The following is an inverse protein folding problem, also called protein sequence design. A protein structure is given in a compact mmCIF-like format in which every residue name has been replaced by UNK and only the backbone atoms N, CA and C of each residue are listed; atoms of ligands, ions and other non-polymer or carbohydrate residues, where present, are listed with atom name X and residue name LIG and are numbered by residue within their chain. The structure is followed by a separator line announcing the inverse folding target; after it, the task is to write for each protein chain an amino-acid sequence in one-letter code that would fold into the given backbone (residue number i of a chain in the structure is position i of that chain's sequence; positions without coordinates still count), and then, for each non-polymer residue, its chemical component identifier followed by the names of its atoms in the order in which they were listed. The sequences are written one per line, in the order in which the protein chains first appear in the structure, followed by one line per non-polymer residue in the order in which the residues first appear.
data_IF_768946420410
#
_entry.id   IF_768946420410
#
_cell.length_a   1.000
_cell.length_b   1.000
_cell.length_c   1.000
_cell.angle_alpha   90.00
_cell.angle_beta   90.00
_cell.angle_gamma   90.00
#
_symmetry.space_group_name_H-M   'P 1'
#
loop_
_entity.id
_entity.type
_entity.pdbx_description
1 polymer ?
#
# COMPACT_ATOMS: atom_id res chain seq x y z
N UNK A 1 -17.23 -36.62 45.75
CA UNK A 1 -16.56 -35.95 45.00
C UNK A 1 -16.03 -36.70 43.94
N UNK A 2 -16.47 -36.25 42.41
CA UNK A 2 -16.54 -35.02 41.85
C UNK A 2 -14.96 -34.94 41.53
N UNK A 3 -14.43 -35.33 39.63
CA UNK A 3 -15.33 -35.46 38.20
C UNK A 3 -14.43 -35.78 37.52
N UNK A 4 -15.19 -36.66 36.85
CA UNK A 4 -14.77 -36.98 35.33
C UNK A 4 -13.67 -36.26 34.80
N UNK A 5 -12.88 -36.95 33.86
CA UNK A 5 -12.63 -35.62 32.27
C UNK A 5 -11.96 -36.60 31.52
N UNK A 6 -12.52 -36.94 30.43
CA UNK A 6 -12.31 -37.56 29.29
C UNK A 6 -11.63 -36.32 28.54
N UNK A 7 -10.75 -36.00 27.83
CA UNK A 7 -10.17 -35.29 27.18
C UNK A 7 -9.18 -35.89 25.64
N UNK A 8 -10.42 -35.54 24.70
CA UNK A 8 -9.86 -36.55 23.27
C UNK A 8 -9.42 -35.33 22.70
N UNK A 9 -8.42 -35.79 21.90
CA UNK A 9 -7.41 -34.49 20.58
C UNK A 9 -8.72 -34.52 19.35
N UNK A 10 -9.48 -32.85 19.20
CA UNK A 10 -9.44 -32.56 18.84
C UNK A 10 -9.16 -32.16 16.85
N UNK A 11 -9.51 -32.81 16.11
CA UNK A 11 -9.39 -33.20 14.66
C UNK A 11 -9.43 -31.38 13.99
N UNK A 12 -9.22 -31.11 13.71
CA UNK A 12 -9.20 -29.97 13.35
C UNK A 12 -9.38 -30.11 11.56
N UNK A 13 -10.89 -29.92 11.12
CA UNK A 13 -11.50 -30.07 10.33
C UNK A 13 -11.50 -28.66 9.63
N UNK A 14 -10.86 -28.60 8.20
CA UNK A 14 -11.24 -27.28 7.46
C UNK A 14 -12.51 -26.98 7.02
N UNK A 15 -13.32 -26.85 7.32
CA UNK A 15 -14.35 -25.96 6.45
C UNK A 15 -14.40 -25.65 4.89
N UNK A 16 -14.17 -26.20 3.90
CA UNK A 16 -14.66 -25.45 2.90
C UNK A 16 -15.70 -24.76 2.55
N UNK A 17 -15.47 -23.05 2.88
CA UNK A 17 -16.50 -22.40 2.59
C UNK A 17 -16.21 -22.65 1.08
N UNK A 18 -17.52 -23.13 -0.13
CA UNK A 18 -17.55 -22.86 -1.41
C UNK A 18 -18.45 -21.34 -1.39
N UNK A 19 -17.49 -20.55 -1.66
CA UNK A 19 -17.73 -19.00 -2.11
C UNK A 19 -18.79 -19.24 -3.71
N UNK A 20 -20.21 -19.16 -3.34
CA UNK A 20 -21.25 -19.55 -4.16
C UNK A 20 -21.05 -17.94 -5.15
N UNK A 21 -20.24 -17.64 -5.92
CA UNK A 21 -20.50 -16.78 -6.98
C UNK A 21 -22.03 -16.86 -7.61
N UNK A 22 -22.30 -15.59 -7.66
CA UNK A 22 -24.04 -15.37 -8.26
C UNK A 22 -23.71 -15.76 -9.34
N UNK A 23 -24.36 -16.60 -10.13
CA UNK A 23 -24.94 -16.96 -11.68
C UNK A 23 -25.18 -15.76 -12.41
N UNK A 24 -24.06 -15.08 -12.61
CA UNK A 24 -24.86 -14.00 -13.66
C UNK A 24 -25.86 -14.60 -15.51
N UNK A 25 -26.59 -14.54 -15.29
CA UNK A 25 -27.64 -14.86 -15.87
C UNK A 25 -26.97 -13.80 -17.11
N UNK A 26 -26.87 -15.05 -18.33
CA UNK A 26 -26.27 -14.33 -19.62
C UNK A 26 -27.25 -13.32 -19.75
N UNK A 27 -27.06 -11.99 -20.42
CA UNK A 27 -28.09 -10.76 -20.91
C UNK A 27 -29.08 -11.40 -21.99
N UNK A 28 -30.39 -11.77 -21.76
CA UNK A 28 -31.16 -12.48 -22.52
C UNK A 28 -31.46 -11.23 -24.30
N UNK A 29 -30.18 -11.70 -25.05
CA UNK A 29 -29.92 -11.15 -26.27
C UNK A 29 -30.75 -11.60 -27.30
N UNK A 30 -31.71 -10.56 -27.94
CA UNK A 30 -33.15 -11.61 -28.71
C UNK A 30 -32.38 -11.08 -29.93
N UNK A 31 -30.85 -10.69 -30.50
CA UNK A 31 -30.94 -10.71 -31.40
C UNK A 31 -30.56 -12.06 -31.94
N UNK A 32 -30.33 -13.55 -31.85
CA UNK A 32 -29.70 -14.52 -31.88
C UNK A 32 -31.18 -15.19 -32.60
N UNK A 33 -32.25 -15.00 -31.57
CA UNK A 33 -33.47 -15.33 -32.01
C UNK A 33 -34.73 -14.70 -33.46
N UNK A 34 -34.06 -13.25 -33.53
CA UNK A 34 -34.99 -12.46 -34.33
C UNK A 34 -34.06 -12.66 -35.24
N UNK A 35 -33.18 -13.14 -35.79
CA UNK A 35 -32.16 -13.79 -37.13
C UNK A 35 -32.85 -14.61 -37.38
N UNK A 36 -33.14 -15.64 -36.46
CA UNK A 36 -33.59 -17.17 -36.94
C UNK A 36 -35.05 -16.91 -37.40
N UNK A 37 -35.64 -16.23 -36.74
CA UNK A 37 -36.95 -15.80 -37.23
C UNK A 37 -37.36 -15.51 -38.75
N UNK A 38 -36.15 -14.42 -39.04
CA UNK A 38 -35.87 -13.60 -40.26
C UNK A 38 -35.92 -14.37 -41.07
N UNK A 39 -34.83 -15.14 -40.89
CA UNK A 39 -34.21 -16.25 -42.14
C UNK A 39 -35.58 -17.17 -42.68
N UNK A 40 -36.65 -17.59 -41.58
CA UNK A 40 -37.76 -18.39 -41.47
C UNK A 40 -38.92 -17.87 -42.96
N UNK A 41 -38.91 -16.55 -42.72
CA UNK A 41 -39.81 -15.38 -43.42
C UNK A 41 -39.21 -15.43 -44.77
N UNK A 42 -37.63 -15.24 -44.75
CA UNK A 42 -36.70 -15.48 -46.15
C UNK A 42 -37.19 -16.88 -46.98
N UNK A 43 -37.04 -18.25 -46.12
CA UNK A 43 -37.59 -19.32 -47.02
C UNK A 43 -39.31 -19.23 -47.30
N UNK A 44 -39.73 -18.72 -46.13
CA UNK A 44 -41.43 -18.46 -46.90
C UNK A 44 -41.54 -17.69 -47.83
N UNK A 45 -41.28 -16.68 -48.48
CA UNK A 45 -40.78 -15.59 -49.37
C UNK A 45 -40.07 -16.60 -50.50
N UNK A 46 -39.07 -17.29 -50.73
CA UNK A 46 -38.48 -18.22 -51.66
C UNK A 46 -39.76 -19.10 -52.17
N UNK A 47 -40.14 -20.01 -51.50
CA UNK A 47 -40.84 -20.70 -51.50
C UNK A 47 -42.01 -20.14 -52.60
N UNK A 48 -42.77 -18.95 -51.81
CA UNK A 48 -43.52 -18.22 -52.30
C UNK A 48 -43.54 -17.61 -53.97
N UNK A 49 -42.60 -17.12 -54.35
CA UNK A 49 -41.95 -16.80 -55.30
C UNK A 49 -41.50 -17.98 -56.05
N UNK A 50 -40.72 -19.13 -55.42
CA UNK A 50 -40.79 -20.11 -56.47
C UNK A 50 -41.79 -20.75 -57.11
N UNK A 51 -43.07 -20.65 -56.19
CA UNK A 51 -44.05 -21.71 -56.44
C UNK A 51 -45.00 -20.27 -57.66
N UNK A 52 -44.64 -19.33 -57.85
CA UNK A 52 -45.16 -18.25 -58.69
C UNK A 52 -44.19 -18.35 -59.99
N UNK A 53 -42.80 -18.58 -59.88
CA UNK A 53 -42.50 -19.00 -61.06
C UNK A 53 -42.02 -20.65 -61.48
N UNK A 54 -42.29 -21.35 -60.82
CA UNK A 54 -43.08 -22.74 -61.20
C UNK A 54 -44.16 -22.73 -62.23
N UNK A 55 -45.52 -21.94 -62.02
CA UNK A 55 -46.70 -21.98 -63.14
C UNK A 55 -46.09 -20.73 -63.92
N UNK A 56 -45.53 -21.07 -65.05
CA UNK A 56 -44.69 -20.59 -66.18
C UNK A 56 -45.95 -20.64 -67.22
N UNK A 57 -47.18 -20.70 -66.66
CA UNK A 57 -48.24 -20.39 -68.56
C UNK A 57 -49.48 -20.09 -68.35
N UNK A 58 -49.21 -19.18 -66.57
CA UNK A 58 -50.85 -18.62 -66.93
C UNK A 58 -50.20 -17.35 -66.03
N UNK A 59 -51.47 -16.73 -66.09
CA UNK A 59 -50.82 -15.55 -65.71
C UNK A 59 -51.20 -15.05 -64.19
N UNK A 60 -50.09 -14.43 -63.39
CA UNK A 60 -50.12 -14.47 -61.93
C UNK A 60 -51.69 -14.60 -61.18
N UNK A 61 -52.03 -15.10 -60.28
CA UNK A 61 -53.12 -14.70 -59.49
C UNK A 61 -52.99 -14.34 -58.40
N UNK A 62 -54.04 -12.81 -58.28
CA UNK A 62 -53.84 -11.79 -57.39
C UNK A 62 -53.51 -12.51 -56.04
N UNK A 63 -54.03 -13.57 -55.59
CA UNK A 63 -53.48 -14.52 -54.33
C UNK A 63 -52.10 -14.48 -54.20
N UNK A 64 -51.38 -15.12 -55.01
CA UNK A 64 -50.05 -15.18 -54.89
C UNK A 64 -48.99 -14.25 -54.46
N UNK A 65 -49.62 -12.81 -55.52
CA UNK A 65 -48.88 -11.54 -55.39
C UNK A 65 -49.09 -11.40 -53.72
N UNK A 66 -50.47 -11.32 -53.11
CA UNK A 66 -50.87 -11.29 -51.75
C UNK A 66 -50.02 -12.15 -50.97
N UNK A 67 -49.44 -13.02 -51.02
CA UNK A 67 -48.52 -13.77 -49.91
C UNK A 67 -47.13 -13.17 -50.51
N UNK A 68 -46.39 -13.08 -51.34
CA UNK A 68 -45.63 -12.77 -51.51
C UNK A 68 -45.15 -11.04 -51.10
N UNK A 69 -46.22 -10.38 -50.64
CA UNK A 69 -46.24 -9.19 -50.35
C UNK A 69 -46.41 -9.12 -48.68
N UNK A 70 -47.16 -9.88 -48.45
CA UNK A 70 -46.96 -10.65 -46.71
C UNK A 70 -45.74 -10.99 -46.40
N UNK A 71 -45.67 -11.84 -47.12
CA UNK A 71 -44.12 -12.32 -46.51
C UNK A 71 -43.36 -10.93 -46.50
N UNK A 72 -43.17 -10.33 -47.30
CA UNK A 72 -42.47 -8.82 -47.56
C UNK A 72 -42.44 -8.18 -46.35
N UNK A 73 -43.44 -7.55 -46.36
CA UNK A 73 -44.26 -7.03 -44.77
C UNK A 73 -43.82 -7.72 -43.72
N UNK A 74 -43.57 -8.91 -43.51
CA UNK A 74 -43.14 -9.75 -42.42
C UNK A 74 -41.91 -9.91 -42.48
N UNK A 75 -40.65 -9.27 -43.30
CA UNK A 75 -39.38 -9.61 -43.10
C UNK A 75 -39.14 -8.21 -43.07
N UNK A 76 -39.84 -7.03 -43.27
CA UNK A 76 -39.52 -5.60 -43.31
C UNK A 76 -39.67 -5.30 -41.55
N UNK A 77 -40.78 -5.73 -40.86
CA UNK A 77 -41.30 -5.80 -39.82
C UNK A 77 -40.16 -6.20 -38.36
N UNK A 78 -39.78 -8.15 -39.00
CA UNK A 78 -38.41 -8.31 -38.34
C UNK A 78 -36.98 -7.50 -38.38
N UNK A 79 -36.75 -7.07 -39.97
CA UNK A 79 -35.49 -5.88 -40.03
C UNK A 79 -35.46 -4.83 -38.94
N UNK A 80 -37.05 -4.49 -38.91
CA UNK A 80 -36.60 -3.21 -38.45
C UNK A 80 -36.42 -3.40 -36.72
N UNK A 81 -36.93 -4.83 -35.89
CA UNK A 81 -37.01 -5.26 -34.62
C UNK A 81 -35.13 -5.26 -34.59
N UNK A 82 -34.77 -6.33 -35.94
CA UNK A 82 -33.49 -6.25 -35.83
C UNK A 82 -32.73 -5.33 -35.21
N UNK A 83 -32.72 -4.00 -35.81
CA UNK A 83 -32.31 -2.93 -36.27
C UNK A 83 -32.23 -2.02 -34.80
N UNK A 84 -33.12 -2.46 -34.10
CA UNK A 84 -33.63 -1.84 -32.43
C UNK A 84 -32.81 -2.81 -31.74
N UNK A 85 -33.29 -4.07 -32.20
CA UNK A 85 -32.32 -4.76 -31.03
C UNK A 85 -31.37 -4.46 -30.40
N UNK A 86 -29.83 -4.56 -32.01
CA UNK A 86 -28.46 -3.51 -32.52
C UNK A 86 -28.49 -2.46 -31.55
N UNK A 87 -29.20 -1.48 -31.82
CA UNK A 87 -28.77 -0.45 -31.23
C UNK A 87 -28.71 -0.17 -29.85
N UNK A 88 -30.06 -0.36 -29.43
CA UNK A 88 -30.01 -1.08 -28.04
C UNK A 88 -28.80 -1.61 -27.35
N UNK A 89 -28.25 -2.81 -28.02
CA UNK A 89 -27.54 -3.78 -27.75
C UNK A 89 -25.78 -2.81 -27.69
N UNK A 90 -25.23 -1.85 -29.10
CA UNK A 90 -24.44 -1.19 -29.13
C UNK A 90 -24.41 0.17 -27.97
N UNK A 91 -25.81 0.58 -27.68
CA UNK A 91 -25.93 1.68 -26.51
C UNK A 91 -25.60 1.26 -25.09
N UNK A 92 -26.00 -0.49 -24.68
CA UNK A 92 -25.94 -1.02 -22.96
C UNK A 92 -24.31 -1.40 -23.57
N UNK A 93 -23.66 -1.38 -24.52
CA UNK A 93 -22.36 -2.06 -24.17
C UNK A 93 -21.68 -1.00 -24.56
N UNK A 94 -21.68 0.83 -25.55
CA UNK A 94 -20.63 1.70 -25.06
C UNK A 94 -21.12 2.05 -23.83
N UNK A 95 -22.18 2.32 -22.98
CA UNK A 95 -22.38 2.21 -21.73
C UNK A 95 -21.38 2.16 -20.62
N UNK A 96 -21.60 0.29 -21.00
CA UNK A 96 -20.54 -0.51 -20.00
C UNK A 96 -19.34 -0.29 -20.18
N UNK A 97 -18.84 -0.07 -21.43
CA UNK A 97 -17.44 0.39 -21.81
C UNK A 97 -16.94 1.09 -21.37
N UNK A 98 -17.80 2.78 -21.07
CA UNK A 98 -17.66 4.02 -20.54
C UNK A 98 -17.27 4.06 -19.30
N UNK A 99 -18.56 2.85 -18.37
CA UNK A 99 -18.56 3.11 -17.39
C UNK A 99 -17.09 2.58 -16.43
N UNK A 100 -16.77 1.01 -17.05
CA UNK A 100 -15.63 0.48 -17.15
C UNK A 100 -14.46 1.41 -17.26
N UNK A 101 -14.23 2.59 -18.44
CA UNK A 101 -13.06 2.98 -18.22
C UNK A 101 -13.04 4.19 -17.58
N UNK A 102 -14.46 4.93 -16.91
CA UNK A 102 -14.07 5.53 -15.63
C UNK A 102 -14.17 5.05 -14.59
N UNK A 103 -14.47 3.82 -14.38
CA UNK A 103 -14.20 3.07 -13.13
C UNK A 103 -12.33 2.65 -12.63
N UNK A 104 -11.96 2.79 -14.28
CA UNK A 104 -10.53 2.44 -14.51
C UNK A 104 -9.49 3.63 -13.86
N UNK A 105 -10.52 4.79 -14.48
CA UNK A 105 -9.48 5.53 -14.15
C UNK A 105 -9.37 6.17 -13.02
N UNK A 106 -10.52 5.73 -12.43
CA UNK A 106 -10.51 6.10 -10.66
C UNK A 106 -10.01 5.29 -10.19
N UNK A 107 -9.72 4.24 -10.16
CA UNK A 107 -8.78 3.31 -9.55
C UNK A 107 -7.25 4.12 -9.57
N UNK A 108 -6.76 4.14 -11.41
CA UNK A 108 -5.32 4.47 -11.16
C UNK A 108 -5.21 5.73 -10.61
N UNK A 109 -6.00 7.02 -10.31
CA UNK A 109 -5.66 8.15 -9.92
C UNK A 109 -5.81 8.09 -8.59
N UNK A 110 -6.83 7.08 -7.97
CA UNK A 110 -6.64 6.89 -6.37
C UNK A 110 -5.30 6.14 -6.49
N UNK A 111 -4.71 5.38 -6.99
CA UNK A 111 -3.75 4.26 -6.82
C UNK A 111 -2.35 5.18 -6.62
N UNK A 112 -2.51 6.32 -7.98
CA UNK A 112 -1.20 7.48 -8.06
C UNK A 112 -0.89 8.51 -6.87
N UNK A 113 -2.27 8.78 -6.35
CA UNK A 113 -2.63 9.85 -5.22
C UNK A 113 -1.80 9.01 -3.78
N UNK A 114 -2.21 7.82 -3.96
CA UNK A 114 -1.89 6.75 -2.77
C UNK A 114 -0.30 6.95 -2.86
N UNK A 115 0.70 6.53 -3.92
CA UNK A 115 1.87 6.64 -4.01
C UNK A 115 2.27 7.78 -3.73
N UNK A 116 1.75 8.81 -4.29
CA UNK A 116 2.21 10.25 -3.95
C UNK A 116 2.65 10.69 -2.68
N UNK A 117 1.25 10.31 -1.86
CA UNK A 117 0.79 10.44 -0.41
C UNK A 117 2.39 9.52 -0.03
N UNK A 118 2.30 8.90 0.04
CA UNK A 118 3.70 7.76 0.50
C UNK A 118 4.91 8.11 0.29
N UNK A 119 4.99 8.55 -0.70
CA UNK A 119 6.37 9.32 -1.25
C UNK A 119 6.86 10.58 -0.53
N UNK A 120 5.51 11.39 -0.09
CA UNK A 120 5.96 12.21 0.44
C UNK A 120 5.98 11.91 2.18
N UNK A 121 5.57 11.21 2.96
CA UNK A 121 5.95 10.91 3.81
C UNK A 121 7.36 10.10 4.21
N UNK A 122 7.63 9.13 3.14
CA UNK A 122 9.09 9.07 3.40
C UNK A 122 10.25 10.37 3.30
N UNK A 123 10.39 11.13 2.31
CA UNK A 123 10.48 12.45 2.33
C UNK A 123 10.55 13.38 3.91
N UNK A 124 9.08 13.25 4.82
CA UNK A 124 9.13 13.78 5.57
C UNK A 124 10.01 13.02 6.59
N UNK A 125 9.86 11.68 6.29
CA UNK A 125 10.65 10.80 7.70
C UNK A 125 12.31 10.65 7.38
N UNK A 126 12.58 10.87 5.87
CA UNK A 126 13.97 10.79 6.14
C UNK A 126 15.15 12.39 6.35
N UNK A 127 13.73 13.71 6.37
CA UNK A 127 14.03 15.06 6.95
C UNK A 127 14.34 14.36 8.83
N UNK A 128 13.28 14.09 8.96
CA UNK A 128 13.02 13.56 10.62
C UNK A 128 13.87 13.07 11.23
N UNK A 129 14.90 12.44 10.41
CA UNK A 129 16.28 11.19 10.40
C UNK A 129 17.20 12.30 10.23
N UNK A 130 17.06 13.07 9.64
CA UNK A 130 18.66 13.92 9.22
C UNK A 130 18.38 14.99 10.19
N UNK A 131 17.77 15.65 10.90
CA UNK A 131 17.19 16.49 11.98
C UNK A 131 17.70 16.02 13.35
N UNK A 132 17.10 14.30 13.63
CA UNK A 132 17.86 13.67 14.58
C UNK A 132 19.10 13.72 15.12
N UNK A 133 19.39 13.11 13.50
CA UNK A 133 21.00 12.60 13.74
C UNK A 133 22.05 14.18 13.66
N UNK A 134 21.24 15.19 13.45
CA UNK A 134 22.44 16.55 13.45
C UNK A 134 22.29 16.29 15.31
N UNK A 135 21.08 16.75 15.86
CA UNK A 135 20.83 17.06 17.03
C UNK A 135 21.84 15.63 17.90
N UNK A 136 21.83 14.66 17.43
CA UNK A 136 22.85 13.55 18.60
C UNK A 136 24.00 13.85 18.18
N UNK A 137 24.75 14.46 17.32
CA UNK A 137 25.97 15.17 16.83
C UNK A 137 26.43 16.04 17.86
N UNK A 138 25.12 17.35 17.91
CA UNK A 138 25.35 18.11 18.45
C UNK A 138 25.72 17.80 20.28
N UNK A 139 24.51 16.95 20.48
CA UNK A 139 24.64 16.54 22.15
C UNK A 139 26.10 15.95 22.27
N UNK A 140 26.57 14.77 21.57
CA UNK A 140 27.76 14.53 21.58
C UNK A 140 29.40 15.18 21.44
N UNK A 141 28.91 16.25 20.84
CA UNK A 141 30.11 17.33 20.60
C UNK A 141 29.74 18.09 22.32
N UNK A 142 28.65 18.55 22.25
CA UNK A 142 28.38 19.11 23.99
C UNK A 142 29.28 18.53 25.21
N UNK A 143 28.97 16.87 25.45
CA UNK A 143 28.99 15.64 26.09
C UNK A 143 30.89 15.89 26.14
N UNK A 144 31.21 15.81 24.76
CA UNK A 144 32.97 16.04 24.68
C UNK A 144 33.41 17.29 25.26
N UNK A 145 32.76 18.07 24.89
CA UNK A 145 33.55 19.90 25.26
C UNK A 145 33.79 19.83 27.06
N UNK A 146 32.12 19.24 27.96
CA UNK A 146 32.04 19.00 29.16
C UNK A 146 33.13 18.46 29.58
N UNK A 147 33.32 17.19 28.85
CA UNK A 147 34.10 16.31 29.40
C UNK A 147 35.27 17.04 30.01
N UNK A 148 36.05 17.78 28.40
CA UNK A 148 37.35 17.94 28.15
C UNK A 148 37.36 19.36 29.60
N UNK A 149 36.34 20.26 29.91
CA UNK A 149 36.32 21.44 30.52
C UNK A 149 36.47 20.59 32.37
N UNK A 150 35.42 19.59 32.23
CA UNK A 150 36.22 18.95 33.73
C UNK A 150 37.16 18.52 33.85
N UNK A 151 37.48 18.03 32.84
CA UNK A 151 39.46 17.63 32.95
C UNK A 151 40.35 18.46 32.73
N UNK A 152 39.88 19.45 32.03
CA UNK A 152 40.86 20.84 32.14
C UNK A 152 40.77 21.14 33.65
N UNK A 153 39.80 21.64 34.30
CA UNK A 153 39.24 21.72 36.16
C UNK A 153 39.82 20.91 37.11
N UNK A 154 39.84 19.89 36.49
CA UNK A 154 40.28 18.61 37.16
C UNK A 154 41.81 18.62 37.65
N UNK A 155 42.77 18.89 36.14
CA UNK A 155 43.97 19.23 36.13
C UNK A 155 44.76 20.76 36.55
N UNK A 156 43.74 21.48 36.48
CA UNK A 156 44.22 22.93 37.15
C UNK A 156 44.15 22.61 38.85
N UNK A 157 43.42 21.95 39.40
CA UNK A 157 43.30 21.54 40.84
C UNK A 157 44.45 20.56 40.98
N UNK A 158 44.68 19.69 40.83
CA UNK A 158 45.91 18.66 41.06
C UNK A 158 47.15 19.48 41.14
N UNK A 159 47.37 20.39 39.85
CA UNK A 159 48.82 21.18 39.91
C UNK A 159 48.90 21.86 41.10
N UNK A 160 47.13 22.48 41.42
CA UNK A 160 47.71 23.41 42.07
C UNK A 160 47.56 23.05 43.72
N UNK A 161 46.92 21.73 44.09
CA UNK A 161 47.47 20.80 44.70
C UNK A 161 49.14 20.41 45.42
N UNK A 162 49.25 20.09 44.13
CA UNK A 162 50.66 19.15 44.08
C UNK A 162 51.52 20.38 44.52
N UNK A 163 51.67 21.34 44.17
CA UNK A 163 52.31 22.50 44.42
C UNK A 163 52.25 22.95 46.06
N UNK A 164 51.09 22.89 46.55
CA UNK A 164 50.44 23.52 47.75
C UNK A 164 51.03 21.80 49.28
N UNK A 165 51.33 20.72 48.24
CA UNK A 165 51.84 19.44 49.11
C UNK A 165 53.22 19.59 49.25
N UNK A 166 54.09 20.51 48.02
CA UNK A 166 55.54 20.71 48.17
C UNK A 166 55.84 21.46 48.66
N UNK A 167 55.27 22.58 48.64
CA UNK A 167 55.81 23.42 49.81
C UNK A 167 55.65 23.05 51.14
N UNK A 168 54.53 22.28 51.41
CA UNK A 168 54.57 21.58 52.77
C UNK A 168 55.40 20.74 53.08
N UNK A 169 56.02 19.92 52.33
CA UNK A 169 56.62 18.97 53.01
C UNK A 169 58.26 19.56 53.05
N UNK A 170 58.10 20.80 52.03
CA UNK A 170 59.25 21.47 52.30
C UNK A 170 59.59 22.21 53.42
N UNK A 171 58.13 22.99 53.97
CA UNK A 171 58.44 23.13 55.40
C UNK A 171 58.27 22.81 56.40
N UNK A 172 57.66 21.51 56.24
CA UNK A 172 57.97 20.19 57.37
C UNK A 172 59.64 19.85 57.65
N UNK A 173 60.36 20.11 56.60
CA UNK A 173 61.34 19.47 56.50
C UNK A 173 62.58 20.33 56.93
N UNK A 174 61.89 21.54 56.77
CA UNK A 174 63.26 22.95 57.62
C UNK A 174 62.94 22.75 58.81
N UNK A 175 61.46 22.48 59.07
CA UNK A 175 61.20 22.68 61.02
C UNK A 175 61.98 21.58 61.49
N UNK A 176 61.89 19.90 60.71
CA UNK A 176 62.65 18.73 61.32
C UNK A 176 64.15 19.47 61.35
N UNK A 177 64.62 19.81 60.32
CA UNK A 177 65.69 20.29 60.59
C UNK A 177 66.65 21.34 61.38
N UNK A 178 65.99 22.39 61.71
CA UNK A 178 65.52 23.29 63.14
C UNK A 178 65.75 22.88 64.04
N UNK A 179 64.51 22.11 64.23
CA UNK A 179 64.51 21.16 65.16
C UNK A 179 65.76 20.62 65.88
N UNK A 180 66.53 19.44 64.81
CA UNK A 180 67.35 18.95 64.86
C UNK A 180 69.06 19.44 64.93
N UNK A 181 69.32 20.84 64.52
CA UNK A 181 70.01 21.68 64.92
C UNK A 181 69.81 22.36 66.30
N UNK A 182 68.52 22.48 66.61
CA UNK A 182 68.62 22.95 68.37
C UNK A 182 68.73 21.98 69.00
N UNK A 183 68.88 20.52 69.05
CA UNK A 183 68.78 19.89 69.44
C UNK A 183 70.29 19.35 69.67
N UNK A 184 71.07 19.50 68.61
CA UNK A 184 72.51 19.52 67.99
C UNK A 184 73.04 20.40 69.10
N UNK A 185 72.52 21.76 69.18
CA UNK A 185 73.17 23.18 70.31
C UNK A 185 72.77 23.02 71.58
N UNK A 186 71.76 22.05 71.93
CA UNK A 186 71.37 22.20 73.25
C UNK A 186 72.15 20.97 73.98
N UNK A 187 73.10 20.23 74.00
CA UNK A 187 73.84 19.32 74.49
C UNK A 187 74.47 20.19 75.48
N UNK A 188 74.04 20.20 76.87
CA UNK A 188 74.88 20.86 77.78
C UNK A 188 76.29 20.42 77.65
N UNK A 189 76.62 21.72 77.90
CA UNK A 189 78.44 21.41 78.29
C UNK A 189 78.04 20.93 79.82
N UNK A 190 78.42 19.32 79.88
CA UNK A 190 78.20 18.91 81.22
C UNK A 190 79.30 19.13 81.89
N UNK A 191 79.50 20.47 82.90
CA UNK A 191 79.95 20.98 83.65
C UNK A 191 80.66 19.76 84.99
N UNK A 192 81.94 19.80 84.36
CA UNK A 192 82.81 19.19 85.39
C UNK A 192 83.02 19.81 86.75
N UNK A 193 82.41 19.01 87.78
CA UNK A 193 82.87 18.81 89.36
C UNK A 193 83.89 17.60 89.21
#
# INVERSE_FOLDING_TARGET
MKHRSFLAPLLFLPTLLLAQAPATTPPDDPLPRLIQERQQLVQNYEAANAQRNAFLADKPSKKDLQEVVDALKGIIRKDTEIVRAVQAATLRRTAAVVAENQQAKQQVTVAQADQSSTRQRFYDLENQIQNLQLRDKQREKKLLDLQATADEATQARTSREMLVAGLAILCAGLLFYVLKLRSRLATPVRRRK
#
